data_IF_272350939763
#
_entry.id   IF_272350939763
#
_cell.length_a   1.000
_cell.length_b   1.000
_cell.length_c   1.000
_cell.angle_alpha   90.00
_cell.angle_beta   90.00
_cell.angle_gamma   90.00
#
_symmetry.space_group_name_H-M   'P 1'
#
loop_
_entity.id
_entity.type
_entity.pdbx_description
1 polymer ?
#
# COMPACT_ATOMS: atom_id res chain seq x y z
N UNK A 1 3.58 0.31 -11.24
CA UNK A 1 3.23 1.15 -10.34
C UNK A 1 2.54 0.75 -9.07
N UNK A 2 2.98 1.58 -8.10
CA UNK A 2 2.51 1.13 -6.52
C UNK A 2 1.78 2.66 -5.79
N UNK A 3 0.60 1.65 -5.68
CA UNK A 3 -0.18 2.62 -5.16
C UNK A 3 -0.90 2.17 -3.18
N UNK A 4 -0.47 3.04 -2.54
CA UNK A 4 -0.62 2.70 -1.11
C UNK A 4 -1.60 3.92 -0.82
N UNK A 5 -3.04 2.47 -0.44
CA UNK A 5 -4.59 3.12 0.55
C UNK A 5 -4.50 3.08 1.99
N UNK A 6 -4.58 3.81 2.64
CA UNK A 6 -4.28 4.04 4.15
C UNK A 6 -4.90 5.11 4.64
N UNK A 7 -4.57 5.55 5.83
CA UNK A 7 -5.00 7.00 6.45
C UNK A 7 -4.01 7.68 7.04
N UNK A 8 -4.13 8.91 6.94
CA UNK A 8 -3.15 10.09 7.75
C UNK A 8 -2.60 9.56 8.76
N UNK A 9 -3.63 9.33 9.73
CA UNK A 9 -3.37 8.99 11.33
C UNK A 9 -3.01 7.63 11.23
N UNK A 10 -3.23 6.59 10.65
CA UNK A 10 -2.63 5.63 10.66
C UNK A 10 -1.14 5.10 10.97
N UNK A 11 -0.85 4.78 12.11
CA UNK A 11 1.22 4.44 11.75
C UNK A 11 1.63 3.53 11.04
N UNK A 12 0.31 2.18 11.26
CA UNK A 12 1.09 1.35 10.09
C UNK A 12 1.29 2.10 8.37
N UNK A 13 -0.02 3.14 8.10
CA UNK A 13 0.30 3.60 7.15
C UNK A 13 1.50 4.36 7.28
N UNK A 14 1.58 5.04 7.80
CA UNK A 14 3.10 6.29 8.11
C UNK A 14 4.44 5.38 7.29
N UNK A 15 4.36 4.36 8.27
CA UNK A 15 5.63 3.60 8.65
C UNK A 15 5.88 2.87 7.17
N UNK A 16 4.90 2.87 6.59
CA UNK A 16 4.79 2.28 5.12
C UNK A 16 5.52 3.08 3.98
N UNK A 17 4.77 4.16 4.02
CA UNK A 17 5.17 5.22 3.60
C UNK A 17 6.85 6.06 3.64
N UNK A 18 6.93 5.94 4.65
CA UNK A 18 8.11 6.10 5.27
C UNK A 18 9.26 5.53 4.51
N UNK A 19 9.19 4.52 4.93
CA UNK A 19 9.91 2.57 3.71
C UNK A 19 10.14 2.72 2.87
N UNK A 20 9.17 3.31 1.87
CA UNK A 20 8.76 3.70 0.28
C UNK A 20 10.02 4.64 0.25
N UNK A 21 9.66 6.25 0.59
CA UNK A 21 10.71 7.36 0.31
C UNK A 21 11.75 6.22 0.66
N UNK A 22 12.51 5.63 1.64
CA UNK A 22 13.62 5.73 1.93
C UNK A 22 14.22 4.74 0.81
N UNK A 23 13.32 4.17 0.09
CA UNK A 23 13.97 3.16 -1.20
C UNK A 23 13.90 3.76 -2.31
N UNK A 24 13.44 5.60 -2.10
CA UNK A 24 13.33 5.68 -3.58
C UNK A 24 12.14 5.38 -4.53
N UNK A 25 11.31 4.81 -4.08
CA UNK A 25 10.37 4.55 -4.89
C UNK A 25 9.25 5.38 -4.79
N UNK A 26 8.56 5.65 -5.72
CA UNK A 26 8.08 6.56 -6.37
C UNK A 26 6.19 5.94 -6.02
N UNK A 27 4.96 6.64 -5.28
CA UNK A 27 4.24 5.43 -5.43
C UNK A 27 2.74 6.79 -5.31
N UNK A 28 1.87 6.98 -5.53
CA UNK A 28 0.44 6.99 -5.20
C UNK A 28 0.05 6.71 -3.66
N UNK A 29 0.02 7.58 -3.17
CA UNK A 29 -0.66 7.71 -1.97
C UNK A 29 -2.16 8.31 -2.02
N UNK A 30 -3.27 7.10 -1.32
CA UNK A 30 -4.51 7.63 -1.62
C UNK A 30 -5.34 7.50 -0.27
N UNK A 31 -6.04 8.58 0.45
CA UNK A 31 -6.65 8.13 1.84
C UNK A 31 -7.79 7.83 1.75
N UNK A 32 -8.29 6.15 2.22
CA UNK A 32 -9.62 6.07 2.33
C UNK A 32 -10.75 6.55 2.54
N UNK A 33 -10.10 7.04 4.08
CA UNK A 33 -11.54 8.34 4.04
C UNK A 33 -11.73 9.32 3.57
N UNK A 34 -11.42 9.46 2.75
CA UNK A 34 -11.46 10.57 1.83
C UNK A 34 -12.02 10.14 0.17
N UNK A 35 -12.05 9.14 -0.14
CA UNK A 35 -12.26 8.16 -1.21
C UNK A 35 -13.02 7.32 -1.03
N UNK A 36 -14.15 7.37 -0.80
CA UNK A 36 -15.05 6.24 -0.73
C UNK A 36 -14.70 4.89 -2.00
N UNK A 37 -14.85 5.56 -2.99
CA UNK A 37 -14.23 4.18 -4.06
C UNK A 37 -13.35 3.25 -3.66
N UNK A 38 -12.34 4.04 -3.18
CA UNK A 38 -10.62 3.50 -2.63
C UNK A 38 -11.22 2.51 -1.89
N UNK A 39 -11.87 3.04 -0.57
CA UNK A 39 -12.69 2.25 0.70
C UNK A 39 -13.12 0.91 0.00
N UNK A 40 -14.24 1.17 -0.88
CA UNK A 40 -14.87 0.07 -1.20
C UNK A 40 -13.87 -0.83 -2.10
N UNK A 41 -13.00 -0.79 -3.04
CA UNK A 41 -11.74 -1.00 -3.75
C UNK A 41 -11.25 -2.19 -2.59
N UNK A 42 -10.37 -1.30 -0.97
CA UNK A 42 -9.73 -2.32 -0.13
C UNK A 42 -10.42 -3.37 0.03
N UNK A 43 -11.95 -2.92 0.16
CA UNK A 43 -12.47 -4.14 1.16
C UNK A 43 -13.06 -4.91 -0.05
N UNK A 44 -13.02 -4.74 -1.07
CA UNK A 44 -13.39 -6.03 -1.88
C UNK A 44 -11.78 -6.91 -1.91
N UNK A 45 -10.56 -5.99 -2.09
CA UNK A 45 -9.47 -6.86 -1.76
C UNK A 45 -9.55 -7.98 -0.60
N UNK A 46 -10.01 -7.05 0.86
CA UNK A 46 -10.24 -8.03 1.94
C UNK A 46 -10.98 -8.62 2.88
N UNK A 47 -11.90 -8.90 2.04
CA UNK A 47 -12.97 -9.87 2.08
C UNK A 47 -14.03 -8.68 2.90
N UNK A 48 -13.95 -7.68 2.45
CA UNK A 48 -14.93 -6.82 3.32
C UNK A 48 -14.44 -5.93 4.19
N UNK A 49 -13.20 -6.35 4.44
CA UNK A 49 -12.47 -5.04 5.76
C UNK A 49 -11.69 -4.40 5.19
N UNK A 50 -11.88 -3.22 5.44
CA UNK A 50 -11.21 -1.85 5.40
C UNK A 50 -9.40 -2.24 5.97
N UNK A 51 -8.45 -2.82 5.16
CA UNK A 51 -7.05 -3.08 5.92
C UNK A 51 -6.24 -1.61 5.54
N UNK A 52 -5.63 -1.16 6.43
CA UNK A 52 -4.94 -0.32 5.81
C UNK A 52 -3.80 0.14 6.75
N UNK A 53 -2.32 0.01 5.93
CA UNK A 53 -2.58 0.49 4.58
C UNK A 53 -2.53 -1.11 3.56
N UNK A 54 -3.40 -0.91 2.47
CA UNK A 54 -3.50 -2.05 1.42
C UNK A 54 -2.41 -1.36 0.14
N UNK A 55 -1.54 -2.17 -0.02
CA UNK A 55 -0.45 -1.73 -1.21
C UNK A 55 -0.73 -2.26 -2.13
N UNK A 56 -0.94 -1.95 -3.43
CA UNK A 56 -0.96 -2.39 -4.94
C UNK A 56 0.14 -2.39 -5.25
N UNK A 57 1.06 -3.45 -6.14
CA UNK A 57 2.10 -3.30 -6.84
C UNK A 57 2.29 -3.87 -7.77
N UNK A 58 2.35 -3.43 -8.95
CA UNK A 58 1.62 -3.93 -10.40
C UNK A 58 0.22 -4.94 -9.76
N UNK A 59 0.61 -5.83 -10.26
CA UNK A 59 -1.24 -6.66 -9.82
C UNK A 59 -0.86 -7.61 -8.72
N UNK A 60 0.13 -7.28 -7.67
CA UNK A 60 0.00 -7.88 -6.41
C UNK A 60 -0.35 -6.97 -5.40
N UNK A 61 -1.49 -7.77 -4.74
CA UNK A 61 -2.14 -6.50 -3.81
C UNK A 61 -1.54 -7.07 -2.29
N UNK A 62 -1.29 -6.16 -1.37
CA UNK A 62 -0.22 -6.47 -0.09
C UNK A 62 -1.78 -5.97 1.08
N UNK A 63 -1.87 -6.96 2.29
CA UNK A 63 -2.60 -5.82 3.06
C UNK A 63 -1.59 -5.69 4.42
N UNK A 64 -1.63 -4.71 4.72
CA UNK A 64 -0.43 -4.35 6.27
C UNK A 64 0.61 -5.09 5.65
N UNK A 65 1.69 -4.90 4.93
CA UNK A 65 2.53 -5.71 4.87
C UNK A 65 3.70 -5.27 5.65
N UNK A 66 4.95 -6.03 5.61
CA UNK A 66 5.96 -5.68 6.73
C UNK A 66 6.56 -5.07 5.57
N UNK A 67 7.92 -4.30 6.10
CA UNK A 67 8.81 -4.03 5.37
C UNK A 67 9.85 -5.08 4.29
N UNK A 68 9.67 -6.12 4.98
CA UNK A 68 10.29 -7.44 4.41
C UNK A 68 9.76 -7.77 2.84
N UNK A 69 8.19 -7.68 3.04
CA UNK A 69 7.32 -8.00 2.03
C UNK A 69 6.96 -7.21 1.04
N UNK A 70 7.18 -5.69 1.57
CA UNK A 70 7.00 -4.73 0.58
C UNK A 70 8.42 -5.14 -0.52
N UNK A 71 9.50 -5.05 -0.18
CA UNK A 71 10.75 -4.70 -0.60
C UNK A 71 10.80 -6.23 -2.03
N UNK A 72 9.98 -7.38 -1.37
CA UNK A 72 10.22 -9.07 -2.20
C UNK A 72 9.27 -8.47 -3.19
N UNK A 73 8.20 -7.93 -3.24
CA UNK A 73 7.33 -7.45 -3.83
C UNK A 73 7.64 -6.77 -5.01
N UNK A 74 8.33 -5.35 -4.43
CA UNK A 74 8.89 -4.63 -5.56
C UNK A 74 10.03 -5.05 -6.13
N UNK A 75 11.16 -5.93 -6.25
CA UNK A 75 12.65 -6.76 -6.58
C UNK A 75 11.24 -7.70 -7.36
N UNK A 76 10.51 -8.30 -7.22
CA UNK A 76 9.53 -9.15 -8.12
C UNK A 76 8.65 -8.49 -9.52
N UNK A 77 8.20 -7.31 -9.10
CA UNK A 77 7.99 -5.76 -10.22
C UNK A 77 8.99 -5.55 -10.61
N UNK A 78 10.02 -5.35 -10.12
CA UNK A 78 11.61 -4.64 -11.41
C UNK A 78 11.65 -3.96 -10.68
N UNK A 79 10.91 -3.03 -9.64
CA UNK A 79 10.89 -2.42 -9.00
C UNK A 79 11.80 -1.66 -7.72
N UNK A 80 12.64 -2.54 -7.31
CA UNK A 80 13.99 -2.58 -6.96
C UNK A 80 14.98 -3.72 -7.57
N UNK A 81 16.32 -3.53 -7.18
CA UNK A 81 17.74 -4.36 -7.58
C UNK A 81 17.26 -5.90 -6.90
#
# INVERSE_FOLDING_TARGET
MVEVYGADWCGDTQRTRRHLDSLGVVYQYINVEQDQQASEWVKQQNNGKERKPTVKIGEQVLAEPSDQELEHALRQEGLLP
#
